data_IF_573793194296
#
_entry.id   IF_573793194296
#
_cell.length_a   1.000
_cell.length_b   1.000
_cell.length_c   1.000
_cell.angle_alpha   90.00
_cell.angle_beta   90.00
_cell.angle_gamma   90.00
#
_symmetry.space_group_name_H-M   'P 1'
#
loop_
_entity.id
_entity.type
_entity.pdbx_description
1 polymer ?
#
# COMPACT_ATOMS: atom_id res chain seq x y z
N UNK A 1 8.68 -6.96 7.07
CA UNK A 1 8.04 -6.22 6.73
C UNK A 1 8.06 -5.76 5.49
N UNK A 2 6.52 -6.28 4.39
CA UNK A 2 6.56 -5.50 3.17
C UNK A 2 6.47 -4.44 2.66
N UNK A 3 6.66 -3.51 2.08
CA UNK A 3 6.62 -2.22 1.45
C UNK A 3 5.52 -1.59 1.35
N UNK A 4 4.33 -2.33 1.03
CA UNK A 4 3.50 -1.87 1.36
C UNK A 4 2.38 -1.31 2.77
N UNK A 5 3.31 -1.48 3.58
CA UNK A 5 2.71 -1.33 5.29
C UNK A 5 3.09 0.05 5.30
N UNK A 6 4.37 1.02 4.62
CA UNK A 6 4.56 2.29 5.02
C UNK A 6 3.96 3.03 3.84
N UNK A 7 3.73 4.54 4.30
CA UNK A 7 3.35 5.24 3.29
C UNK A 7 4.05 5.55 1.87
N UNK A 8 3.36 5.93 1.25
CA UNK A 8 4.00 6.34 -0.10
C UNK A 8 3.82 7.73 -0.49
N UNK A 9 4.37 8.57 -1.65
CA UNK A 9 4.95 10.02 -2.05
C UNK A 9 2.75 10.54 -2.55
N UNK A 10 2.96 9.64 -3.88
CA UNK A 10 2.05 9.85 -4.59
C UNK A 10 0.93 8.39 -4.79
N UNK A 11 -0.47 8.95 -5.02
CA UNK A 11 -1.32 7.71 -5.62
C UNK A 11 -1.08 6.37 -6.29
N UNK A 12 -0.55 7.14 -7.25
CA UNK A 12 0.56 6.25 -8.67
C UNK A 12 1.25 5.05 -8.01
N UNK A 13 2.03 5.40 -7.24
CA UNK A 13 3.06 4.36 -6.37
C UNK A 13 2.21 3.74 -5.69
N UNK A 14 1.25 3.42 -5.09
CA UNK A 14 0.62 2.97 -3.75
C UNK A 14 -0.02 2.41 -4.79
N UNK A 15 -0.79 2.77 -5.96
CA UNK A 15 -1.77 1.44 -6.85
C UNK A 15 -0.51 0.67 -6.86
N UNK A 16 0.76 0.55 -7.25
CA UNK A 16 0.86 -0.33 -7.72
C UNK A 16 1.54 -1.35 -7.00
N UNK A 17 1.96 -0.99 -5.94
CA UNK A 17 1.56 -1.75 -4.51
C UNK A 17 0.55 -2.55 -3.98
N UNK A 18 -0.65 -2.17 -4.86
CA UNK A 18 -2.06 -2.05 -4.13
C UNK A 18 -2.45 -3.89 -4.05
N UNK A 19 -2.43 -4.42 -5.16
CA UNK A 19 -2.72 -5.96 -5.52
C UNK A 19 -1.38 -6.98 -4.94
N UNK A 20 -0.57 -5.84 -4.43
CA UNK A 20 -0.08 -7.18 -3.65
C UNK A 20 -0.20 -7.54 -2.13
N UNK A 21 -0.57 -5.73 -1.77
CA UNK A 21 -1.58 -5.95 -0.70
C UNK A 21 -2.83 -6.55 -0.30
N UNK A 22 -3.64 -6.47 -1.34
CA UNK A 22 -4.54 -8.00 -1.11
C UNK A 22 -4.68 -9.08 -1.63
N UNK A 23 -3.53 -9.56 -2.26
CA UNK A 23 -3.03 -10.55 -2.18
C UNK A 23 -2.65 -11.44 -0.81
N UNK A 24 -1.99 -10.46 -0.07
CA UNK A 24 -0.89 -10.62 1.27
C UNK A 24 -2.37 -10.89 2.60
N UNK A 25 -3.19 -9.87 1.96
CA UNK A 25 -4.94 -10.13 3.25
C UNK A 25 -5.48 -10.47 2.85
N UNK A 26 -5.72 -10.95 1.69
CA UNK A 26 -6.73 -12.02 1.02
C UNK A 26 -8.66 -11.14 0.83
N UNK A 27 -8.01 -9.64 0.55
CA UNK A 27 -9.42 -9.05 0.46
C UNK A 27 -8.97 -7.62 0.09
N UNK A 28 -9.86 -7.09 -0.64
CA UNK A 28 -9.76 -5.73 -1.20
C UNK A 28 -9.63 -4.91 0.03
N UNK A 29 -8.25 -4.34 -0.34
CA UNK A 29 -7.66 -3.05 0.48
C UNK A 29 -7.68 -1.86 -0.39
N UNK A 30 -8.12 -0.58 0.98
CA UNK A 30 -8.04 0.13 0.27
C UNK A 30 -6.81 1.63 0.21
N UNK A 31 -6.68 2.55 -0.72
CA UNK A 31 -5.26 3.11 -0.60
C UNK A 31 -6.15 5.15 0.06
N UNK A 32 -5.74 5.01 1.39
CA UNK A 32 -6.34 6.15 1.98
C UNK A 32 -5.40 7.56 2.42
N UNK A 33 -5.94 8.59 1.51
CA UNK A 33 -5.21 9.78 1.71
C UNK A 33 -5.21 10.36 3.26
N UNK A 34 -3.94 10.69 3.39
CA UNK A 34 -3.09 10.71 4.99
C UNK A 34 -2.03 12.25 4.44
N UNK A 35 -3.08 13.26 5.64
CA UNK A 35 -2.49 14.15 5.81
C UNK A 35 -2.01 14.70 7.18
N UNK A 36 -0.55 15.49 7.01
CA UNK A 36 -0.35 15.81 8.43
C UNK A 36 -0.51 16.98 8.51
N UNK A 37 -0.31 17.12 10.53
CA UNK A 37 -0.75 18.91 10.59
C UNK A 37 0.27 19.88 9.96
N UNK A 38 1.02 19.72 9.31
CA UNK A 38 1.81 20.46 8.71
C UNK A 38 1.76 20.65 7.04
N UNK A 39 0.23 19.78 6.48
CA UNK A 39 -0.22 19.74 4.89
C UNK A 39 -0.04 19.19 4.23
N UNK A 40 1.39 18.07 4.50
CA UNK A 40 1.65 17.10 3.53
C UNK A 40 0.86 15.89 3.63
N UNK A 41 0.65 15.61 1.76
CA UNK A 41 -0.21 14.65 1.99
C UNK A 41 1.08 13.38 2.02
N UNK A 42 -0.06 11.92 1.94
CA UNK A 42 0.92 11.12 1.98
C UNK A 42 -0.63 9.80 1.49
N UNK A 43 0.09 8.68 0.72
CA UNK A 43 -1.06 7.70 0.65
C UNK A 43 -0.45 6.41 1.40
N UNK A 44 -1.71 5.79 2.32
CA UNK A 44 -1.56 4.21 2.81
C UNK A 44 -2.34 3.90 2.46
N UNK A 45 -2.04 2.48 2.87
CA UNK A 45 -3.02 0.95 1.95
C UNK A 45 -2.88 0.36 3.34
N UNK A 46 -4.84 0.31 3.54
CA UNK A 46 -4.85 -0.25 4.79
C UNK A 46 -5.92 -1.14 4.42
N UNK A 47 -5.98 -2.51 5.13
CA UNK A 47 -6.78 -3.97 4.64
C UNK A 47 -8.65 -3.26 5.31
N UNK A 48 -8.44 -2.44 6.38
CA UNK A 48 -9.85 -2.39 6.83
C UNK A 48 -10.34 -0.72 7.59
N UNK A 49 -11.04 -0.39 7.19
CA UNK A 49 -11.20 1.07 8.01
C UNK A 49 -10.97 0.39 9.68
N UNK A 50 -11.29 -0.44 10.47
CA UNK A 50 -10.63 -0.18 11.41
C UNK A 50 -8.97 -0.07 11.80
N UNK A 51 -8.68 -0.70 10.83
CA UNK A 51 -6.72 0.14 11.06
C UNK A 51 -6.69 0.81 10.78
N UNK A 52 -7.31 1.74 9.59
CA UNK A 52 -7.32 3.64 9.71
C UNK A 52 -7.53 4.15 10.71
N UNK A 53 -8.53 3.63 12.02
CA UNK A 53 -9.04 3.76 12.86
C UNK A 53 -7.44 3.93 13.88
N UNK A 54 -7.13 2.59 13.64
CA UNK A 54 -6.17 1.98 15.07
C UNK A 54 -4.51 3.06 14.85
N UNK A 55 -4.61 3.58 13.67
CA UNK A 55 -3.21 4.37 12.46
C UNK A 55 -4.01 5.98 13.40
N UNK A 56 -4.69 6.17 12.98
CA UNK A 56 -4.78 7.68 13.07
C UNK A 56 -4.89 7.89 15.05
N UNK A 57 -5.49 7.07 15.80
CA UNK A 57 -5.25 7.14 17.44
C UNK A 57 -3.60 7.29 17.47
N UNK A 58 -2.98 6.44 16.96
CA UNK A 58 -1.88 6.11 17.41
C UNK A 58 -0.76 7.59 16.73
N UNK A 59 -1.49 8.25 15.74
CA UNK A 59 -0.50 8.89 15.36
C UNK A 59 -1.48 10.36 14.77
N UNK A 60 -1.64 10.94 16.07
CA UNK A 60 -2.62 12.11 16.29
C UNK A 60 -2.74 13.62 15.47
N UNK A 61 -1.34 13.36 14.83
CA UNK A 61 -1.00 14.51 13.62
C UNK A 61 -1.26 14.02 12.30
N UNK A 62 -1.87 13.05 12.44
CA UNK A 62 -2.19 12.70 10.77
C UNK A 62 -3.80 12.92 10.88
N UNK A 63 -4.40 13.06 9.68
CA UNK A 63 -6.04 13.34 9.43
C UNK A 63 -5.81 12.41 8.31
N UNK A 64 -7.08 11.87 8.03
CA UNK A 64 -7.76 11.48 6.48
C UNK A 64 -8.82 12.55 6.34
N UNK A 65 -8.66 13.19 5.52
CA UNK A 65 -9.89 13.79 5.13
C UNK A 65 -10.74 13.22 4.63
N UNK A 66 -11.25 12.34 3.56
CA UNK A 66 -11.80 11.54 3.32
C UNK A 66 -12.75 10.77 4.37
N UNK A 67 -12.03 9.97 5.34
CA UNK A 67 -12.62 9.08 5.99
C UNK A 67 -13.09 7.78 5.16
N UNK A 68 -12.70 7.69 3.83
CA UNK A 68 -13.11 7.15 2.74
C UNK A 68 -11.75 6.44 1.80
N UNK A 69 -11.26 5.51 1.22
CA UNK A 69 -10.14 5.18 0.54
C UNK A 69 -10.42 6.10 -1.10
N UNK A 70 -9.84 6.68 -1.55
CA UNK A 70 -9.59 7.23 -2.88
C UNK A 70 -9.56 6.47 -4.04
N UNK A 71 -8.94 5.10 -3.48
CA UNK A 71 -8.59 4.23 -4.32
C UNK A 71 -8.95 2.61 -3.53
N UNK A 72 -9.77 1.75 -4.59
CA UNK A 72 -9.86 0.53 -3.97
C UNK A 72 -10.12 -0.42 -5.04
N UNK A 73 -9.86 -1.57 -5.48
CA UNK A 73 -10.81 -2.74 -5.96
C UNK A 73 -11.99 -3.36 -5.74
N UNK A 74 -12.72 -3.14 -6.42
CA UNK A 74 -14.23 -3.44 -6.05
C UNK A 74 -14.23 -5.28 -5.34
N UNK A 75 -13.23 -6.15 -5.92
CA UNK A 75 -13.46 -7.67 -6.25
C UNK A 75 -11.73 -7.98 -6.11
N UNK A 76 -11.72 -8.47 -4.88
CA UNK A 76 -10.00 -9.48 -4.91
C UNK A 76 -10.38 -10.54 -5.90
N UNK A 77 -8.97 -10.47 -6.87
CA UNK A 77 -8.70 -11.31 -7.92
C UNK A 77 -7.43 -12.35 -7.98
N UNK A 78 -7.74 -13.72 -7.44
CA UNK A 78 -6.53 -14.37 -7.22
C UNK A 78 -6.07 -14.47 -9.12
N UNK A 79 -4.40 -14.11 -9.41
CA UNK A 79 -3.97 -14.78 -10.69
C UNK A 79 -3.35 -15.73 -10.75
N UNK A 80 -3.57 -16.84 -11.29
CA UNK A 80 -2.68 -17.68 -11.41
C UNK A 80 -0.95 -17.93 -11.61
N UNK A 81 -0.87 -18.34 -10.53
CA UNK A 81 1.39 -18.01 -11.04
C UNK A 81 1.49 -16.88 -10.26
N UNK A 82 0.70 -16.40 -9.02
CA UNK A 82 1.68 -14.92 -8.54
C UNK A 82 1.86 -15.37 -6.99
N UNK A 83 3.37 -15.07 -7.27
CA UNK A 83 4.30 -15.19 -6.01
C UNK A 83 5.03 -13.96 -5.45
N UNK A 84 4.39 -13.90 -4.38
CA UNK A 84 4.91 -12.76 -3.50
C UNK A 84 6.03 -13.17 -2.51
N UNK A 85 7.38 -13.10 -2.92
CA UNK A 85 8.27 -13.93 -2.04
C UNK A 85 9.62 -12.46 -2.51
N UNK A 86 10.41 -12.82 -1.45
CA UNK A 86 11.72 -11.99 -1.83
C UNK A 86 12.49 -12.85 -3.12
N UNK A 87 13.49 -11.71 -4.23
CA UNK A 87 14.19 -12.55 -4.82
C UNK A 87 15.59 -12.79 -4.73
N UNK A 88 15.79 -14.12 -4.73
CA UNK A 88 16.61 -14.72 -4.93
C UNK A 88 18.14 -13.61 -5.29
N UNK A 89 19.71 -13.95 -4.78
CA UNK A 89 20.58 -13.39 -5.01
C UNK A 89 21.45 -13.37 -6.84
N UNK A 90 20.87 -14.27 -7.52
CA UNK A 90 20.42 -14.23 -8.98
C UNK A 90 19.63 -13.42 -9.54
N UNK A 91 18.44 -13.34 -9.21
CA UNK A 91 17.38 -12.65 -9.78
C UNK A 91 17.69 -11.24 -9.56
N UNK A 92 18.36 -10.88 -8.32
CA UNK A 92 18.59 -9.43 -8.09
C UNK A 92 19.82 -8.97 -8.96
N UNK A 93 20.53 -9.56 -9.06
CA UNK A 93 21.83 -9.20 -10.11
C UNK A 93 21.24 -9.05 -11.26
N UNK A 94 20.74 -10.27 -11.80
CA UNK A 94 19.99 -9.70 -13.29
C UNK A 94 19.02 -8.24 -13.35
N UNK A 95 18.41 -7.81 -12.23
CA UNK A 95 17.52 -7.00 -12.45
C UNK A 95 18.14 -5.65 -12.80
N UNK A 96 19.64 -5.60 -11.48
CA UNK A 96 20.50 -4.81 -11.62
C UNK A 96 21.03 -4.63 -12.52
N UNK A 97 21.06 -5.71 -13.32
CA UNK A 97 22.37 -5.33 -14.76
C UNK A 97 21.23 -4.65 -15.81
N UNK A 98 19.48 -4.98 -16.19
CA UNK A 98 18.54 -4.68 -16.90
C UNK A 98 18.37 -2.50 -16.29
N UNK A 99 18.97 -2.12 -15.26
CA UNK A 99 18.88 -0.85 -14.44
C UNK A 99 19.59 0.16 -15.19
N UNK A 100 20.83 0.05 -15.98
CA UNK A 100 22.43 0.45 -16.30
C UNK A 100 22.07 0.76 -18.00
#
# INVERSE_FOLDING_TARGET
MQRWHFPFKSLEIAKLYLRTADYTMKKPCGIYEIKNSKGRLSYKIFAAKEDLQVFLKKNKDKTCPLLAPVFTVHEYKEYPNTEVRKLTADEISHYMSERT
#
